data_IF_970227027205
#
_entry.id   IF_970227027205
#
_cell.length_a   1.000
_cell.length_b   1.000
_cell.length_c   1.000
_cell.angle_alpha   90.00
_cell.angle_beta   90.00
_cell.angle_gamma   90.00
#
_symmetry.space_group_name_H-M   'P 1'
#
loop_
_entity.id
_entity.type
_entity.pdbx_description
1 polymer ?
#
# COMPACT_ATOMS: atom_id res chain seq x y z
N UNK A 1 17.98 -3.06 -3.11
CA UNK A 1 17.41 -2.06 -2.91
C UNK A 1 16.19 -2.30 -3.59
N UNK A 2 14.72 -2.15 -3.12
CA UNK A 2 13.88 -2.04 -3.17
C UNK A 2 13.83 -0.40 -3.53
N UNK A 3 13.12 -0.22 -5.09
CA UNK A 3 12.39 0.73 -5.41
C UNK A 3 11.25 1.51 -5.53
N UNK A 4 10.53 2.48 -4.74
CA UNK A 4 8.97 2.82 -5.10
C UNK A 4 8.97 3.79 -6.07
N UNK A 5 7.56 4.02 -5.99
CA UNK A 5 7.23 5.15 -6.98
C UNK A 5 5.64 5.78 -6.13
N UNK A 6 6.23 6.70 -5.20
CA UNK A 6 5.28 7.75 -4.31
C UNK A 6 4.19 8.53 -5.16
N UNK A 7 3.24 8.79 -5.59
CA UNK A 7 2.33 10.03 -5.85
C UNK A 7 1.64 10.47 -4.72
N UNK A 8 1.75 11.77 -4.04
CA UNK A 8 1.23 12.39 -2.99
C UNK A 8 0.05 13.34 -3.77
N UNK A 9 -1.36 13.26 -3.18
CA UNK A 9 -1.59 14.48 -3.40
C UNK A 9 -2.48 14.90 -2.35
N UNK A 10 -3.48 16.41 -2.43
CA UNK A 10 -4.24 16.49 -1.33
C UNK A 10 -5.70 16.16 -1.72
N UNK A 11 -6.47 15.85 -1.09
CA UNK A 11 -8.04 16.03 -1.25
C UNK A 11 -8.12 16.95 -0.50
N UNK A 12 -9.43 18.17 -1.51
CA UNK A 12 -10.24 19.05 -1.04
C UNK A 12 -11.24 18.84 -0.79
N UNK A 13 -11.23 17.98 0.15
CA UNK A 13 -12.76 17.70 1.35
C UNK A 13 -12.03 18.79 2.23
N UNK A 14 -12.89 19.16 3.17
CA UNK A 14 -12.88 19.88 4.69
C UNK A 14 -12.83 18.80 5.97
N UNK A 15 -12.15 18.50 6.65
CA UNK A 15 -10.64 18.68 6.76
C UNK A 15 -9.89 18.07 5.45
N UNK A 16 -8.70 18.90 5.10
CA UNK A 16 -8.02 18.27 3.74
C UNK A 16 -7.14 17.37 3.80
N UNK A 17 -7.85 16.34 3.47
CA UNK A 17 -6.66 15.03 3.54
C UNK A 17 -5.55 14.62 2.75
N UNK A 18 -4.47 14.37 3.16
CA UNK A 18 -3.19 14.03 2.53
C UNK A 18 -3.40 12.48 1.84
N UNK A 19 -3.43 12.41 0.68
CA UNK A 19 -3.81 10.92 0.06
C UNK A 19 -2.78 10.32 -0.59
N UNK A 20 -2.50 9.55 -1.39
CA UNK A 20 -1.43 9.22 -2.48
C UNK A 20 -2.33 7.13 -3.32
N UNK A 21 -0.54 6.89 -3.69
CA UNK A 21 -0.55 5.65 -4.27
C UNK A 21 1.24 5.41 -3.62
N UNK A 22 1.16 4.09 -4.11
CA UNK A 22 2.55 3.69 -3.81
C UNK A 22 2.54 2.63 -4.80
N UNK A 23 3.61 3.00 -6.04
CA UNK A 23 3.78 1.63 -6.86
C UNK A 23 4.92 0.96 -6.64
N UNK A 24 5.49 -0.28 -6.54
CA UNK A 24 7.20 -0.97 -6.67
C UNK A 24 7.54 -0.59 -8.06
N UNK A 25 8.77 -0.85 -7.91
CA UNK A 25 8.95 -0.54 -9.48
C UNK A 25 9.36 -1.71 -10.14
N UNK A 26 9.26 -2.24 -10.80
CA UNK A 26 9.08 -3.38 -11.80
C UNK A 26 7.89 -4.29 -11.59
N UNK A 27 7.18 -3.79 -10.78
CA UNK A 27 5.40 -4.34 -10.57
C UNK A 27 4.31 -3.95 -10.71
N UNK A 28 3.47 -4.77 -11.14
CA UNK A 28 2.26 -3.73 -11.55
C UNK A 28 1.23 -3.72 -10.00
N UNK A 29 2.08 -3.89 -8.78
CA UNK A 29 1.36 -3.72 -7.36
C UNK A 29 1.23 -2.21 -6.83
N UNK A 30 0.15 -1.92 -6.83
CA UNK A 30 -0.41 -0.44 -6.62
C UNK A 30 -1.19 -0.88 -5.28
N UNK A 31 -0.91 0.43 -4.02
CA UNK A 31 -1.50 0.14 -2.77
C UNK A 31 -1.88 2.09 -2.70
N UNK A 32 -2.83 2.30 -2.53
CA UNK A 32 -3.52 3.34 -2.04
C UNK A 32 -3.28 3.76 -0.30
N UNK A 33 -3.04 5.15 0.03
CA UNK A 33 -2.72 5.34 1.46
C UNK A 33 -3.42 6.72 1.39
N UNK A 34 -4.34 6.96 2.63
CA UNK A 34 -5.15 7.68 3.10
C UNK A 34 -5.06 9.06 4.32
N UNK A 35 -3.48 8.59 4.76
CA UNK A 35 -2.97 9.53 5.57
C UNK A 35 -1.37 9.04 5.79
N UNK A 36 -0.27 9.91 6.18
CA UNK A 36 1.24 9.31 6.62
C UNK A 36 1.69 8.09 7.37
N UNK A 37 0.72 7.70 8.09
CA UNK A 37 1.13 6.27 8.89
C UNK A 37 0.41 5.22 7.99
N UNK A 38 -0.61 5.15 7.21
CA UNK A 38 -0.58 4.13 5.82
C UNK A 38 0.66 4.11 5.26
N UNK A 39 1.24 5.09 4.78
CA UNK A 39 2.49 5.15 3.51
C UNK A 39 3.62 4.42 4.07
N UNK A 40 3.74 5.33 5.55
CA UNK A 40 4.71 4.29 6.65
C UNK A 40 4.91 2.50 6.27
N UNK A 41 3.55 2.59 6.79
CA UNK A 41 2.95 0.90 7.44
C UNK A 41 3.42 0.64 5.94
N UNK A 42 3.31 0.75 4.52
CA UNK A 42 3.41 0.61 2.72
C UNK A 42 4.44 0.15 2.55
N UNK A 43 5.66 1.23 3.03
CA UNK A 43 7.01 1.21 3.05
C UNK A 43 7.87 0.43 3.62
N UNK A 44 7.45 0.24 5.62
CA UNK A 44 8.43 -0.41 6.62
C UNK A 44 7.82 -1.62 6.00
N UNK A 45 6.65 -2.26 5.96
CA UNK A 45 6.02 -3.63 6.05
C UNK A 45 6.71 -4.59 4.97
N UNK A 46 7.48 -4.09 3.99
CA UNK A 46 8.46 -4.99 3.41
C UNK A 46 7.39 -5.96 2.32
N UNK A 47 6.77 -6.54 2.58
CA UNK A 47 5.68 -7.32 1.96
C UNK A 47 4.22 -7.27 1.34
N UNK A 48 3.82 -5.92 1.97
CA UNK A 48 2.70 -5.46 1.60
C UNK A 48 2.36 -5.06 0.42
N UNK A 49 2.97 -5.29 -0.78
CA UNK A 49 2.63 -5.38 -2.06
C UNK A 49 3.56 -7.02 -2.51
N UNK A 50 3.37 -8.10 -1.65
CA UNK A 50 3.03 -9.24 -1.50
C UNK A 50 1.65 -9.10 -1.79
N UNK A 51 0.65 -9.83 -3.21
CA UNK A 51 -0.48 -9.80 -3.45
C UNK A 51 -1.05 -10.19 -2.12
N UNK A 52 -2.22 -10.06 -1.64
CA UNK A 52 -3.60 -9.90 -0.98
C UNK A 52 -4.11 -8.55 -0.35
N UNK A 53 -4.62 -8.29 -1.17
CA UNK A 53 -5.53 -7.29 -1.38
C UNK A 53 -6.65 -7.64 -2.23
N UNK A 54 -7.31 -9.04 -1.65
CA UNK A 54 -8.56 -9.68 -2.12
C UNK A 54 -9.62 -9.04 -1.42
N UNK A 55 -10.70 -8.48 -2.40
CA UNK A 55 -11.90 -8.58 -2.09
C UNK A 55 -12.42 -9.83 -2.06
N UNK A 56 -12.93 -9.88 -0.54
CA UNK A 56 -13.58 -10.95 -0.79
C UNK A 56 -13.28 -11.65 0.81
N UNK A 57 -13.99 -12.11 1.91
CA UNK A 57 -14.30 -12.43 2.70
C UNK A 57 -13.74 -14.34 2.65
N UNK A 58 -12.95 -14.93 3.97
CA UNK A 58 -13.28 -15.93 4.71
C UNK A 58 -11.28 -16.43 4.14
N UNK A 59 -11.17 -17.60 4.91
CA UNK A 59 -9.88 -18.34 5.51
C UNK A 59 -8.76 -17.64 5.46
N UNK A 60 -8.01 -17.24 6.14
CA UNK A 60 -6.82 -17.82 6.66
C UNK A 60 -6.23 -18.83 6.34
N UNK A 61 -5.77 -18.97 4.90
CA UNK A 61 -4.55 -20.60 4.83
C UNK A 61 -2.73 -19.58 4.93
N UNK A 62 -2.69 -20.23 6.59
CA UNK A 62 -1.15 -20.42 6.33
C UNK A 62 -0.62 -21.01 5.68
N UNK A 63 -0.14 -20.52 5.22
CA UNK A 63 1.29 -21.06 4.36
C UNK A 63 2.32 -19.69 4.43
N UNK A 64 3.29 -20.01 5.32
CA UNK A 64 4.78 -20.13 4.54
C UNK A 64 5.42 -19.16 3.76
N UNK A 65 6.19 -17.83 4.83
CA UNK A 65 7.44 -17.14 4.24
C UNK A 65 8.60 -18.58 4.60
N UNK A 66 9.43 -18.70 3.93
CA UNK A 66 10.84 -19.77 3.73
C UNK A 66 11.39 -18.79 3.85
#
# INVERSE_FOLDING_TARGET
MDSYIVRIYRRTDEPPELAGKVEKAGTEMKKYFHNTGELVKILTSGCGLCGRDAEGDDVAATRGCH
#
